data_IF_082245473118
#
_entry.id   IF_082245473118
#
_cell.length_a   1.000
_cell.length_b   1.000
_cell.length_c   1.000
_cell.angle_alpha   90.00
_cell.angle_beta   90.00
_cell.angle_gamma   90.00
#
_symmetry.space_group_name_H-M   'P 1'
#
loop_
_entity.id
_entity.type
_entity.pdbx_description
1 polymer ?
#
# COMPACT_ATOMS: atom_id res chain seq x y z
N UNK A 1 -52.54 -59.15 0.47
CA UNK A 1 -53.44 -58.21 -0.63
C UNK A 1 -53.66 -56.84 -0.02
N UNK A 2 -52.65 -55.87 -1.09
CA UNK A 2 -52.26 -54.91 -0.53
C UNK A 2 -54.22 -53.75 -0.18
N UNK A 3 -53.82 -52.82 0.21
CA UNK A 3 -54.47 -51.26 -0.12
C UNK A 3 -53.73 -50.12 0.80
N UNK A 4 -52.97 -49.54 -0.05
CA UNK A 4 -52.33 -48.22 0.49
C UNK A 4 -53.51 -46.88 -0.12
N UNK A 5 -54.33 -46.69 1.18
CA UNK A 5 -54.62 -45.16 0.49
C UNK A 5 -53.65 -43.63 0.85
N UNK A 6 -53.79 -42.99 -0.60
CA UNK A 6 -53.14 -42.03 -0.43
C UNK A 6 -53.56 -40.99 0.24
N UNK A 7 -52.15 -40.35 1.25
CA UNK A 7 -52.62 -39.02 1.76
C UNK A 7 -51.85 -37.64 0.67
N UNK A 8 -52.20 -36.51 0.96
CA UNK A 8 -52.35 -35.30 0.16
C UNK A 8 -51.16 -34.52 0.43
N UNK A 9 -50.25 -34.39 -1.02
CA UNK A 9 -49.65 -33.80 -0.73
C UNK A 9 -49.35 -31.96 -0.89
N UNK A 10 -49.23 -31.63 0.49
CA UNK A 10 -49.27 -30.50 1.04
C UNK A 10 -47.52 -29.74 0.83
N UNK A 11 -47.47 -28.82 -0.35
CA UNK A 11 -45.71 -28.63 -0.54
C UNK A 11 -46.05 -27.13 0.40
N UNK A 12 -45.35 -27.88 1.36
CA UNK A 12 -44.80 -26.32 2.87
C UNK A 12 -43.77 -25.85 1.73
N UNK A 13 -44.12 -24.48 1.35
CA UNK A 13 -43.82 -23.28 1.11
C UNK A 13 -42.95 -22.78 2.18
N UNK A 14 -41.11 -23.20 1.60
CA UNK A 14 -40.24 -22.72 2.60
C UNK A 14 -40.05 -21.11 3.01
N UNK A 15 -40.46 -20.59 3.79
CA UNK A 15 -40.55 -19.05 4.41
C UNK A 15 -39.14 -18.48 3.76
N UNK A 16 -39.49 -17.34 2.95
CA UNK A 16 -37.86 -16.34 2.46
C UNK A 16 -37.37 -15.85 3.57
N UNK A 17 -35.83 -15.84 3.17
CA UNK A 17 -35.32 -15.42 4.07
C UNK A 17 -35.61 -14.22 4.38
N UNK A 18 -35.87 -13.68 5.81
CA UNK A 18 -36.35 -11.92 6.36
C UNK A 18 -35.00 -11.24 5.84
N UNK A 19 -35.24 -10.04 5.44
CA UNK A 19 -33.89 -9.10 5.03
C UNK A 19 -33.65 -8.68 6.52
N UNK A 20 -32.72 -9.55 7.13
CA UNK A 20 -31.71 -8.66 8.09
C UNK A 20 -31.29 -7.32 7.48
N UNK A 21 -31.90 -6.27 8.10
CA UNK A 21 -31.53 -4.98 8.20
C UNK A 21 -30.00 -5.15 9.07
N UNK A 22 -29.01 -5.21 8.48
CA UNK A 22 -27.61 -5.61 8.97
C UNK A 22 -27.28 -4.11 9.45
N UNK A 23 -27.66 -3.86 11.03
CA UNK A 23 -26.80 -2.93 11.45
C UNK A 23 -25.17 -3.02 11.60
N UNK A 24 -24.47 -2.73 10.28
CA UNK A 24 -23.17 -3.07 10.32
C UNK A 24 -22.67 -2.37 11.39
N UNK A 25 -22.08 -3.12 12.45
CA UNK A 25 -21.66 -2.32 13.70
C UNK A 25 -19.70 -1.86 13.14
N UNK A 26 -19.37 -0.94 13.13
CA UNK A 26 -18.22 -0.19 12.98
C UNK A 26 -16.83 -0.94 13.00
N UNK A 27 -17.10 -1.72 14.08
CA UNK A 27 -15.78 -2.73 14.24
C UNK A 27 -15.37 -3.77 12.98
N UNK A 28 -16.76 -4.15 12.14
CA UNK A 28 -16.20 -5.16 11.30
C UNK A 28 -15.70 -4.34 9.90
N UNK A 29 -15.57 -2.96 10.14
CA UNK A 29 -15.15 -2.03 8.79
C UNK A 29 -13.25 -2.65 9.14
N UNK A 30 -12.54 -2.59 10.02
CA UNK A 30 -11.27 -1.97 10.60
C UNK A 30 -10.55 -3.74 9.66
N UNK A 31 -11.36 -4.94 9.47
CA UNK A 31 -10.99 -5.70 9.08
C UNK A 31 -11.00 -6.05 7.10
N UNK A 32 -11.69 -4.98 6.55
CA UNK A 32 -11.76 -4.94 5.23
C UNK A 32 -11.09 -5.62 3.96
N UNK A 33 -10.85 -6.98 3.90
CA UNK A 33 -10.27 -7.24 2.69
C UNK A 33 -10.02 -6.35 1.60
N UNK A 34 -8.87 -5.75 1.65
CA UNK A 34 -8.92 -5.49 -0.28
C UNK A 34 -9.01 -6.63 -0.99
N UNK A 35 -10.34 -6.44 -1.36
CA UNK A 35 -10.12 -7.39 -3.02
C UNK A 35 -8.85 -7.81 -3.69
N UNK A 36 -8.32 -9.01 -4.07
CA UNK A 36 -6.82 -9.15 -4.75
C UNK A 36 -6.84 -8.53 -6.10
N UNK A 37 -7.92 -8.14 -7.08
CA UNK A 37 -7.41 -7.59 -8.19
C UNK A 37 -7.79 -5.43 -7.94
N UNK A 38 -7.64 -5.19 -6.50
CA UNK A 38 -7.53 -4.47 -5.90
C UNK A 38 -6.57 -4.02 -4.90
N UNK A 39 -5.46 -5.09 -4.84
CA UNK A 39 -3.81 -5.13 -4.20
C UNK A 39 -3.50 -3.40 -3.66
N UNK A 40 -3.28 -2.98 -5.00
CA UNK A 40 -2.40 -1.51 -5.21
C UNK A 40 -3.69 -1.01 -4.22
N UNK A 41 -4.54 -1.10 -3.93
CA UNK A 41 -5.40 -0.24 -2.65
C UNK A 41 -5.00 -0.19 -1.33
N UNK A 42 -4.59 -1.34 -1.52
CA UNK A 42 -4.46 -1.51 0.30
C UNK A 42 -3.15 -0.64 1.00
N UNK A 43 -1.89 -0.68 0.59
CA UNK A 43 -1.21 0.80 1.27
C UNK A 43 -2.08 2.41 1.21
N UNK A 44 -2.89 2.41 0.51
CA UNK A 44 -3.57 3.64 0.92
C UNK A 44 -4.25 3.42 2.10
N UNK A 45 -5.51 2.51 2.28
CA UNK A 45 -5.80 2.26 3.15
C UNK A 45 -5.22 1.96 4.42
N UNK A 46 -4.00 1.30 4.41
CA UNK A 46 -2.95 1.40 5.79
C UNK A 46 -2.56 2.75 6.39
N UNK A 47 -1.78 3.56 5.10
CA UNK A 47 -1.69 4.65 5.82
C UNK A 47 -2.89 5.23 6.66
N UNK A 48 -3.91 5.99 5.67
CA UNK A 48 -5.53 6.18 6.10
C UNK A 48 -5.66 5.77 7.43
N UNK A 49 -5.40 4.31 7.93
CA UNK A 49 -5.77 3.59 9.44
C UNK A 49 -4.77 4.58 10.29
N UNK A 50 -3.40 4.66 9.59
CA UNK A 50 -2.14 4.52 10.64
C UNK A 50 -2.51 6.47 11.31
N UNK A 51 -2.61 7.45 10.16
CA UNK A 51 -2.76 8.86 10.41
C UNK A 51 -4.36 9.04 10.97
N UNK A 52 -5.09 8.21 10.83
CA UNK A 52 -6.69 8.49 11.60
C UNK A 52 -7.12 9.11 12.50
N UNK A 53 -6.10 8.73 13.62
CA UNK A 53 -6.04 9.85 14.84
C UNK A 53 -5.53 11.14 15.06
N UNK A 54 -4.81 11.44 14.52
CA UNK A 54 -3.83 11.93 14.47
C UNK A 54 -4.10 13.56 13.44
N UNK A 55 -4.26 12.89 12.37
CA UNK A 55 -5.09 13.96 10.95
C UNK A 55 -6.19 13.42 10.43
N UNK A 56 -7.13 13.15 11.36
CA UNK A 56 -9.11 12.48 10.49
C UNK A 56 -9.32 13.14 9.71
N UNK A 57 -8.62 14.39 8.99
CA UNK A 57 -9.57 15.41 7.65
C UNK A 57 -8.21 14.18 6.38
N UNK A 58 -6.96 14.36 6.46
CA UNK A 58 -6.18 13.66 5.99
C UNK A 58 -6.34 12.26 5.67
N UNK A 59 -6.49 11.72 6.91
CA UNK A 59 -7.37 10.18 6.17
C UNK A 59 -8.39 9.78 5.44
N UNK A 60 -9.37 10.82 5.72
CA UNK A 60 -10.55 10.63 4.86
C UNK A 60 -10.07 10.89 3.65
N UNK A 61 -9.40 11.90 3.44
CA UNK A 61 -9.08 12.47 2.00
C UNK A 61 -8.39 11.21 1.17
N UNK A 62 -7.57 10.32 2.15
CA UNK A 62 -6.67 9.34 1.70
C UNK A 62 -7.74 7.83 1.56
N UNK A 63 -8.76 7.96 2.19
CA UNK A 63 -9.92 7.03 1.92
C UNK A 63 -10.59 7.29 0.82
N UNK A 64 -10.88 8.50 0.26
CA UNK A 64 -11.23 8.98 -0.67
C UNK A 64 -10.92 8.92 -2.02
N UNK A 65 -9.70 8.97 -2.07
CA UNK A 65 -8.76 8.82 -3.19
C UNK A 65 -8.97 7.65 -3.44
N UNK A 66 -8.70 6.41 -2.25
CA UNK A 66 -8.80 4.98 -2.42
C UNK A 66 -9.96 4.56 -3.37
N UNK A 67 -11.12 4.92 -2.88
CA UNK A 67 -12.28 4.81 -3.35
C UNK A 67 -12.35 5.34 -4.55
N UNK A 68 -11.96 6.64 -4.87
CA UNK A 68 -11.99 6.60 -6.38
C UNK A 68 -10.40 5.67 -7.53
N UNK A 69 -9.42 5.41 -6.72
CA UNK A 69 -8.51 4.76 -7.42
C UNK A 69 -9.42 3.16 -7.50
N UNK A 70 -10.14 2.57 -7.19
CA UNK A 70 -10.77 1.64 -7.01
C UNK A 70 -12.04 1.56 -8.14
N UNK A 71 -12.35 2.67 -8.41
CA UNK A 71 -13.38 2.81 -9.33
C UNK A 71 -12.50 2.94 -10.80
N UNK A 72 -11.38 3.69 -10.78
CA UNK A 72 -10.72 3.48 -11.92
C UNK A 72 -10.08 2.20 -12.34
N UNK A 73 -9.92 1.37 -11.30
CA UNK A 73 -9.29 -0.07 -11.49
C UNK A 73 -10.27 -0.67 -11.99
N UNK A 74 -11.38 -0.68 -11.56
CA UNK A 74 -12.95 -1.43 -11.91
C UNK A 74 -14.40 -0.54 -11.89
N UNK A 75 -14.53 -0.10 -13.30
CA UNK A 75 -15.09 1.08 -13.19
C UNK A 75 -16.64 0.24 -13.31
N UNK A 76 -16.47 -1.16 -13.77
CA UNK A 76 -18.04 -1.93 -13.67
C UNK A 76 -18.20 -2.70 -12.62
N UNK A 77 -17.26 -2.89 -11.47
CA UNK A 77 -17.19 -3.53 -10.23
C UNK A 77 -17.35 -4.94 -10.44
N UNK A 78 -16.69 -5.37 -11.37
CA UNK A 78 -16.60 -6.69 -12.42
C UNK A 78 -16.11 -7.77 -11.42
N UNK A 79 -14.96 -7.28 -10.44
CA UNK A 79 -14.11 -8.13 -9.49
C UNK A 79 -14.77 -8.76 -8.65
N UNK A 80 -14.18 -10.28 -7.83
CA UNK A 80 -15.23 -11.01 -6.64
C UNK A 80 -14.96 -9.82 -5.63
N UNK A 81 -15.99 -9.67 -5.06
CA UNK A 81 -15.91 -8.56 -4.07
C UNK A 81 -16.02 -6.86 -4.08
N UNK A 82 -14.94 -6.83 -5.52
CA UNK A 82 -15.38 -5.32 -5.47
C UNK A 82 -16.31 -4.46 -5.17
N UNK A 83 -17.67 -5.08 -5.75
CA UNK A 83 -18.85 -4.19 -5.45
C UNK A 83 -19.08 -3.52 -4.04
N UNK A 84 -19.07 -5.03 -3.49
CA UNK A 84 -19.32 -4.77 -1.81
C UNK A 84 -18.40 -4.10 -1.21
N UNK A 85 -17.08 -4.25 -1.14
CA UNK A 85 -15.80 -3.04 -0.84
C UNK A 85 -16.07 -1.99 -1.29
N UNK A 86 -16.47 -1.41 -2.53
CA UNK A 86 -16.66 -0.06 -2.87
C UNK A 86 -17.91 0.73 -1.93
N UNK A 87 -19.27 -0.15 -2.24
CA UNK A 87 -20.51 0.31 -1.38
C UNK A 87 -19.86 0.69 0.76
N UNK A 88 -19.40 -0.59 0.64
CA UNK A 88 -18.86 -0.20 2.37
C UNK A 88 -18.28 0.69 2.61
N UNK A 89 -16.83 0.78 1.69
CA UNK A 89 -15.96 2.22 1.53
C UNK A 89 -16.70 3.50 1.56
N UNK A 90 -17.76 3.53 0.46
CA UNK A 90 -18.66 4.63 0.00
C UNK A 90 -19.33 4.88 1.82
N UNK A 91 -20.11 4.12 2.33
CA UNK A 91 -20.56 4.17 3.31
C UNK A 91 -19.96 5.01 4.61
N UNK A 92 -18.46 4.24 4.68
CA UNK A 92 -17.59 4.82 5.51
C UNK A 92 -17.23 6.13 5.42
N UNK A 93 -17.05 6.78 4.04
CA UNK A 93 -16.65 7.65 3.64
C UNK A 93 -18.31 8.59 3.95
N UNK A 94 -19.29 9.00 3.76
CA UNK A 94 -20.38 9.33 3.85
C UNK A 94 -20.64 9.63 5.54
N UNK A 95 -20.22 8.36 6.37
CA UNK A 95 -20.51 8.68 7.91
C UNK A 95 -19.04 9.53 7.93
N UNK A 96 -17.67 9.38 7.60
CA UNK A 96 -16.74 10.27 8.47
C UNK A 96 -15.90 11.73 8.04
N UNK A 97 -17.35 12.00 7.06
CA UNK A 97 -17.00 13.33 6.16
C UNK A 97 -17.41 14.15 6.74
N UNK A 98 -18.33 14.24 8.26
CA UNK A 98 -18.50 15.68 9.07
C UNK A 98 -17.96 15.62 10.24
N UNK A 99 -17.35 14.56 10.74
CA UNK A 99 -16.66 14.64 11.40
C UNK A 99 -14.86 14.76 11.51
N UNK A 100 -14.47 14.10 10.35
CA UNK A 100 -13.61 14.63 10.17
C UNK A 100 -13.16 16.08 9.34
N UNK A 101 -14.31 16.88 8.44
CA UNK A 101 -14.20 18.41 8.49
C UNK A 101 -14.43 19.32 9.58
N UNK A 102 -15.36 18.44 10.48
CA UNK A 102 -15.00 19.22 12.04
C UNK A 102 -13.51 19.42 12.29
N UNK A 103 -12.89 18.41 12.20
CA UNK A 103 -11.05 18.42 12.77
C UNK A 103 -10.53 19.14 11.97
N UNK A 104 -10.81 19.59 10.63
CA UNK A 104 -10.07 20.23 9.45
C UNK A 104 -9.23 21.48 10.26
N UNK A 105 -7.62 21.78 10.09
CA UNK A 105 -6.94 22.42 10.54
C UNK A 105 -6.98 24.18 9.64
N UNK A 106 -6.67 23.43 8.10
CA UNK A 106 -7.03 24.41 7.27
C UNK A 106 -7.92 24.70 6.48
N UNK A 107 -7.99 25.90 5.57
CA UNK A 107 -9.16 26.12 4.75
C UNK A 107 -9.75 25.63 3.70
N UNK A 108 -8.52 24.26 2.72
CA UNK A 108 -9.32 23.73 1.97
C UNK A 108 -8.77 22.71 2.48
N UNK A 109 -8.92 21.47 1.29
CA UNK A 109 -8.29 20.05 1.71
C UNK A 109 -6.75 20.30 0.74
N UNK A 110 -6.98 20.47 -0.20
CA UNK A 110 -5.11 20.82 -0.85
C UNK A 110 -4.32 20.94 0.18
N UNK A 111 -4.80 22.61 0.94
CA UNK A 111 -3.62 22.84 1.73
C UNK A 111 -3.81 21.73 3.15
N UNK A 112 -4.50 21.09 4.02
CA UNK A 112 -4.47 20.47 4.93
C UNK A 112 -3.57 19.12 4.38
N UNK A 113 -3.33 18.80 3.43
CA UNK A 113 -3.14 17.38 2.85
C UNK A 113 -1.75 18.03 2.34
N UNK A 114 -1.40 19.29 2.13
CA UNK A 114 -0.23 19.69 1.39
C UNK A 114 0.46 20.17 3.03
N UNK A 115 0.09 20.92 4.00
CA UNK A 115 0.76 20.85 5.29
C UNK A 115 1.23 20.19 6.04
N UNK A 116 0.19 18.74 6.53
CA UNK A 116 -0.01 17.51 6.46
C UNK A 116 1.88 16.54 6.22
N UNK A 117 1.10 16.35 4.63
CA UNK A 117 2.93 15.80 3.79
C UNK A 117 3.85 16.89 3.93
N UNK A 118 4.19 17.94 4.39
CA UNK A 118 5.55 18.57 4.67
C UNK A 118 6.14 18.43 6.13
N UNK A 119 5.02 18.53 6.82
CA UNK A 119 5.85 17.83 8.09
C UNK A 119 5.78 16.52 8.59
N UNK A 120 5.11 15.37 8.00
CA UNK A 120 5.34 14.37 8.16
C UNK A 120 6.79 13.79 7.06
N UNK A 121 7.22 14.82 5.94
CA UNK A 121 8.52 14.41 5.40
C UNK A 121 9.82 15.07 6.42
N UNK A 122 9.39 16.25 6.66
CA UNK A 122 10.60 17.02 8.02
C UNK A 122 11.00 15.88 9.21
N UNK A 123 9.37 15.12 9.82
CA UNK A 123 9.51 15.02 11.10
C UNK A 123 10.34 12.95 10.85
N UNK A 124 9.73 12.76 9.77
CA UNK A 124 9.69 11.18 9.55
C UNK A 124 10.85 10.67 7.81
N UNK A 125 11.38 11.69 7.67
CA UNK A 125 11.37 11.00 5.86
C UNK A 125 13.15 12.00 6.51
N UNK A 126 13.09 13.01 6.45
CA UNK A 126 14.38 14.12 6.65
C UNK A 126 15.74 13.40 8.26
N UNK A 127 14.43 13.63 9.21
CA UNK A 127 15.42 13.53 10.61
C UNK A 127 15.66 11.75 10.54
N UNK A 128 14.90 10.85 10.23
CA UNK A 128 15.56 9.57 10.27
C UNK A 128 16.56 9.36 8.85
N UNK A 129 16.86 9.99 8.24
CA UNK A 129 17.78 9.85 6.84
C UNK A 129 18.61 10.53 7.50
N UNK A 130 18.89 11.21 8.27
CA UNK A 130 20.15 11.89 9.35
C UNK A 130 20.61 11.08 10.23
N UNK A 131 19.99 10.10 10.76
CA UNK A 131 19.99 9.61 12.12
C UNK A 131 21.16 8.34 11.56
N UNK A 132 22.37 8.33 12.10
CA UNK A 132 23.11 7.06 11.77
C UNK A 132 22.97 5.70 12.48
N UNK A 133 21.97 5.78 13.11
CA UNK A 133 21.12 4.28 14.11
C UNK A 133 20.00 4.28 13.63
N UNK A 134 19.40 4.80 12.43
CA UNK A 134 17.36 5.05 12.16
C UNK A 134 17.50 3.47 11.86
N UNK A 135 16.21 3.56 12.34
CA UNK A 135 15.86 1.57 12.03
C UNK A 135 15.40 1.91 10.70
N UNK A 136 15.88 1.16 9.73
CA UNK A 136 15.72 1.31 8.11
C UNK A 136 14.39 0.76 8.02
N UNK A 137 14.20 0.02 8.91
CA UNK A 137 12.45 -0.72 8.67
C UNK A 137 11.39 0.69 9.23
N UNK A 138 11.67 1.21 9.77
CA UNK A 138 10.61 2.77 10.25
C UNK A 138 10.82 3.60 8.88
N UNK A 139 12.68 3.86 8.87
CA UNK A 139 12.51 4.61 7.42
C UNK A 139 11.95 4.21 6.02
N UNK A 140 11.83 2.87 5.37
CA UNK A 140 11.31 2.90 4.53
C UNK A 140 9.67 2.88 5.05
N UNK A 141 9.32 2.34 5.85
CA UNK A 141 7.45 2.55 6.29
C UNK A 141 7.69 4.15 6.08
N UNK A 142 8.21 4.89 6.56
CA UNK A 142 8.29 6.46 6.20
C UNK A 142 7.99 6.71 5.10
N UNK A 143 9.18 6.51 3.56
CA UNK A 143 9.24 6.58 2.18
C UNK A 143 7.99 6.48 1.60
N UNK A 144 6.88 5.18 1.74
CA UNK A 144 6.03 4.31 1.69
C UNK A 144 4.94 5.11 1.78
N UNK A 145 4.86 5.49 3.45
CA UNK A 145 3.84 6.17 3.78
C UNK A 145 3.84 7.51 2.69
N UNK A 146 4.89 8.65 3.06
CA UNK A 146 5.44 9.68 2.30
C UNK A 146 4.50 9.20 1.01
N UNK A 147 5.44 8.44 -0.06
CA UNK A 147 4.78 8.23 -1.17
C UNK A 147 3.24 8.08 -1.65
N UNK A 148 2.75 7.48 -0.13
CA UNK A 148 1.29 7.68 -0.62
C UNK A 148 0.46 9.04 -0.25
N UNK A 149 1.41 9.71 0.31
CA UNK A 149 0.63 10.84 0.79
C UNK A 149 0.94 11.98 -0.02
N UNK A 150 1.77 11.87 -1.11
CA UNK A 150 2.10 12.42 -2.34
C UNK A 150 1.09 12.17 -3.23
N UNK A 151 0.82 10.89 -3.91
CA UNK A 151 0.12 10.29 -4.56
C UNK A 151 -1.29 10.59 -4.25
N UNK A 152 -1.92 11.61 -3.12
CA UNK A 152 -3.05 11.73 -2.47
C UNK A 152 -2.63 13.42 -2.89
N UNK A 153 -2.13 13.96 -2.60
CA UNK A 153 -2.17 15.37 -2.66
C UNK A 153 -2.02 15.94 -3.69
N UNK A 154 -1.68 14.70 -5.14
CA UNK A 154 -1.44 15.14 -6.20
C UNK A 154 -3.11 15.07 -6.81
N UNK A 155 -3.67 14.46 -6.31
CA UNK A 155 -5.38 13.70 -6.36
C UNK A 155 -5.86 14.94 -6.23
N UNK A 156 -6.01 15.28 -4.68
CA UNK A 156 -6.91 16.57 -4.26
C UNK A 156 -6.34 17.69 -5.09
N UNK A 157 -5.05 18.06 -5.28
CA UNK A 157 -4.61 19.56 -5.87
C UNK A 157 -5.85 19.36 -7.73
N UNK A 158 -5.46 18.29 -8.22
CA UNK A 158 -6.19 18.05 -9.56
C UNK A 158 -7.69 18.67 -9.25
N UNK A 159 -8.35 18.00 -8.21
CA UNK A 159 -9.71 18.20 -8.08
C UNK A 159 -9.60 19.57 -7.20
N UNK A 160 -9.26 20.53 -6.98
CA UNK A 160 -9.28 21.61 -6.67
C UNK A 160 -8.69 22.98 -7.53
N UNK A 161 -8.18 21.76 -8.32
CA UNK A 161 -7.75 23.09 -9.88
C UNK A 161 -6.95 23.81 -8.94
N UNK A 162 -5.86 23.76 -8.20
CA UNK A 162 -4.64 24.24 -7.58
C UNK A 162 -3.36 24.24 -8.42
N UNK A 163 -2.97 25.50 -9.03
CA UNK A 163 -1.92 25.36 -9.80
C UNK A 163 -0.40 25.38 -9.70
N UNK A 164 0.10 25.84 -8.39
CA UNK A 164 0.86 25.72 -7.80
C UNK A 164 1.51 25.20 -6.91
N UNK A 165 2.17 24.29 -6.89
CA UNK A 165 2.73 23.49 -5.20
C UNK A 165 4.03 24.35 -4.91
N UNK A 166 4.09 24.32 -3.87
CA UNK A 166 5.28 24.92 -3.17
C UNK A 166 6.47 24.21 -3.97
N UNK A 167 7.77 24.83 -4.34
CA UNK A 167 8.73 24.05 -4.41
C UNK A 167 9.55 23.45 -3.95
N UNK A 168 9.19 23.37 -2.51
CA UNK A 168 9.79 22.53 -1.38
C UNK A 168 8.91 21.30 -1.79
N UNK A 169 8.02 21.19 -2.08
CA UNK A 169 7.10 19.91 -1.93
C UNK A 169 7.23 19.21 -2.54
N UNK A 170 7.92 20.16 -4.22
CA UNK A 170 7.98 19.32 -5.29
C UNK A 170 9.70 18.59 -4.95
N UNK A 171 10.82 19.23 -4.52
CA UNK A 171 11.51 19.14 -3.67
C UNK A 171 11.30 17.17 -3.73
N UNK A 172 10.44 17.85 -2.21
CA UNK A 172 10.43 16.64 -1.53
C UNK A 172 9.99 15.25 -2.04
N UNK A 173 8.91 15.60 -2.82
CA UNK A 173 8.10 14.44 -3.90
C UNK A 173 9.51 13.64 -4.48
N UNK A 174 10.15 14.42 -5.33
CA UNK A 174 11.33 13.96 -6.13
C UNK A 174 12.22 12.66 -5.31
N UNK A 175 12.81 13.69 -3.86
CA UNK A 175 12.92 12.66 -3.12
C UNK A 175 12.69 11.40 -2.92
N UNK A 176 11.11 11.72 -2.49
CA UNK A 176 10.68 10.40 -1.91
C UNK A 176 10.48 9.30 -2.95
N UNK A 177 10.30 10.04 -4.25
CA UNK A 177 10.27 9.09 -5.65
C UNK A 177 11.59 8.08 -6.02
N UNK A 178 12.72 8.81 -5.30
CA UNK A 178 13.57 8.42 -5.66
C UNK A 178 14.22 7.32 -4.86
N UNK A 179 13.97 7.37 -3.78
CA UNK A 179 14.59 6.68 -2.61
C UNK A 179 13.53 5.80 -2.49
N UNK A 180 11.92 5.73 -2.88
CA UNK A 180 11.54 4.62 -2.56
C UNK A 180 11.73 3.28 -3.31
N UNK A 181 12.31 3.29 -4.33
CA UNK A 181 12.66 2.20 -5.08
C UNK A 181 13.88 1.56 -4.41
N UNK A 182 14.55 2.39 -3.67
CA UNK A 182 15.68 1.84 -2.79
C UNK A 182 15.65 1.06 -1.43
N UNK A 183 14.20 1.74 -0.99
CA UNK A 183 13.72 1.32 0.52
C UNK A 183 12.32 0.40 0.47
N UNK A 184 12.38 -0.20 -0.79
CA UNK A 184 10.89 -1.24 -1.14
C UNK A 184 11.35 -2.49 -0.05
N UNK A 185 9.97 -2.43 0.93
CA UNK A 185 10.36 -3.77 1.27
C UNK A 185 10.39 -5.48 0.76
N UNK A 186 11.75 -5.81 1.34
CA UNK A 186 11.33 -7.38 0.72
C UNK A 186 11.16 -8.16 2.14
N UNK A 187 10.46 -9.09 1.35
CA UNK A 187 9.49 -10.04 2.33
C UNK A 187 10.25 -11.34 3.73
N UNK A 188 11.68 -11.33 3.21
CA UNK A 188 12.01 -12.36 3.58
C UNK A 188 13.14 -11.89 4.81
N UNK A 189 14.00 -10.27 4.64
CA UNK A 189 14.98 -9.52 5.35
C UNK A 189 14.66 -8.44 5.06
N UNK A 190 15.42 -7.18 5.77
CA UNK A 190 15.18 -5.59 5.49
C UNK A 190 16.49 -5.46 4.46
N UNK A 191 16.25 -6.30 3.25
CA UNK A 191 17.71 -6.05 2.32
C UNK A 191 17.27 -4.80 1.71
N UNK A 192 17.34 -3.91 1.88
CA UNK A 192 17.31 -2.60 0.71
C UNK A 192 19.02 -2.49 -0.08
N UNK A 193 18.44 -2.34 -1.05
CA UNK A 193 19.19 -1.92 -2.22
C UNK A 193 20.99 -1.45 -2.02
N UNK A 194 21.20 -0.90 -0.75
CA UNK A 194 22.16 -0.69 0.15
C UNK A 194 22.69 -1.63 0.58
N UNK A 195 22.87 -3.17 -0.04
CA UNK A 195 22.89 -4.46 0.69
C UNK A 195 24.31 -4.49 0.90
N UNK A 196 25.26 -4.18 0.52
CA UNK A 196 26.71 -3.92 0.43
C UNK A 196 26.67 -3.52 2.22
N UNK A 197 26.18 -2.29 2.77
CA UNK A 197 26.14 -1.98 4.17
C UNK A 197 25.48 -3.05 5.34
N UNK A 198 24.90 -4.21 4.74
CA UNK A 198 24.12 -5.16 5.95
C UNK A 198 24.88 -5.69 6.73
N UNK A 199 25.03 -6.41 7.91
CA UNK A 199 25.92 -7.23 8.58
C UNK A 199 25.54 -8.62 8.06
N UNK A 200 24.61 -9.63 7.56
CA UNK A 200 24.28 -10.42 7.15
C UNK A 200 25.56 -10.35 5.89
N UNK A 201 25.12 -9.58 4.86
CA UNK A 201 26.44 -9.50 3.64
C UNK A 201 27.70 -9.31 4.28
N UNK A 202 27.61 -8.93 5.30
CA UNK A 202 29.39 -8.79 5.86
C UNK A 202 29.88 -10.43 5.98
N UNK A 203 28.86 -11.42 6.78
CA UNK A 203 29.40 -12.72 7.24
C UNK A 203 29.80 -12.85 5.75
N UNK A 204 31.37 -14.30 6.50
CA UNK A 204 32.25 -14.79 6.02
C UNK A 204 31.63 -16.06 4.52
N UNK A 205 30.66 -16.40 4.82
CA UNK A 205 30.23 -17.36 4.27
C UNK A 205 29.05 -16.64 3.62
N UNK A 206 28.72 -15.72 2.93
CA UNK A 206 27.83 -14.93 2.40
C UNK A 206 29.29 -14.39 1.39
N UNK A 207 30.07 -13.79 1.49
CA UNK A 207 30.78 -12.89 0.67
C UNK A 207 31.87 -14.33 0.03
N UNK A 208 31.61 -15.17 0.62
CA UNK A 208 32.14 -16.81 0.08
C UNK A 208 31.57 -17.02 -1.27
N UNK A 209 30.04 -17.07 -1.04
CA UNK A 209 29.11 -17.72 -1.71
C UNK A 209 28.74 -16.37 -2.76
N UNK A 210 28.58 -14.93 -2.72
CA UNK A 210 29.08 -14.50 -3.71
C UNK A 210 30.31 -14.21 -4.80
N UNK A 211 31.32 -14.63 -4.15
CA UNK A 211 32.65 -14.72 -4.57
C UNK A 211 32.94 -16.29 -5.26
N UNK A 212 32.11 -17.08 -4.76
CA UNK A 212 32.05 -18.18 -5.50
C UNK A 212 31.17 -17.83 -6.98
N UNK A 213 29.95 -17.95 -6.89
CA UNK A 213 29.42 -17.32 -7.83
C UNK A 213 29.71 -16.44 -8.95
N UNK A 214 30.13 -15.41 -8.47
CA UNK A 214 31.02 -14.41 -9.59
C UNK A 214 32.34 -15.10 -10.42
N UNK A 215 32.80 -16.35 -10.01
CA UNK A 215 34.16 -17.42 -10.53
C UNK A 215 34.10 -18.02 -11.11
N UNK A 216 32.32 -19.02 -10.87
CA UNK A 216 31.81 -19.77 -11.51
C UNK A 216 31.55 -19.66 -13.31
N UNK A 217 32.31 -20.27 -14.22
CA UNK A 217 32.13 -20.56 -15.47
C UNK A 217 30.90 -21.37 -15.81
N UNK A 218 30.17 -20.93 -16.88
CA UNK A 218 29.06 -21.06 -17.70
C UNK A 218 27.80 -21.26 -16.24
N UNK A 219 27.65 -20.39 -15.79
CA UNK A 219 26.34 -19.68 -14.78
C UNK A 219 25.42 -19.02 -15.94
N UNK A 220 24.21 -19.68 -16.41
CA UNK A 220 23.42 -18.80 -17.23
C UNK A 220 23.02 -17.47 -16.47
N UNK A 221 22.92 -16.33 -16.75
CA UNK A 221 23.04 -15.01 -15.95
C UNK A 221 21.12 -14.53 -16.47
N UNK A 222 20.16 -13.68 -16.23
CA UNK A 222 18.99 -13.07 -16.38
C UNK A 222 19.66 -12.04 -17.27
N UNK A 223 19.91 -11.35 -18.09
CA UNK A 223 19.96 -10.07 -19.44
C UNK A 223 19.68 -9.12 -18.31
N UNK A 224 18.69 -8.64 -17.84
CA UNK A 224 18.29 -7.67 -17.17
C UNK A 224 19.81 -7.23 -16.15
N UNK A 225 20.30 -8.83 -15.45
CA UNK A 225 21.40 -8.88 -14.02
C UNK A 225 22.65 -8.56 -14.49
N UNK A 226 22.67 -8.97 -16.19
CA UNK A 226 23.90 -8.71 -16.62
C UNK A 226 24.23 -7.40 -16.76
N UNK A 227 23.89 -6.87 -17.06
CA UNK A 227 23.78 -5.26 -17.37
C UNK A 227 23.88 -4.57 -16.14
N UNK A 228 23.63 -4.97 -14.90
CA UNK A 228 23.62 -4.44 -13.68
C UNK A 228 25.12 -4.64 -13.11
N UNK A 229 25.32 -6.43 -12.73
CA UNK A 229 26.71 -6.66 -12.92
C UNK A 229 27.68 -5.75 -13.09
N UNK A 230 27.76 -5.64 -14.83
CA UNK A 230 28.73 -4.96 -15.38
C UNK A 230 28.78 -3.12 -14.69
N UNK A 231 27.60 -2.54 -14.39
CA UNK A 231 27.68 -1.34 -14.19
C UNK A 231 27.97 -1.10 -12.60
N UNK A 232 27.97 -2.19 -11.81
CA UNK A 232 28.08 -1.39 -10.63
C UNK A 232 28.92 -2.36 -9.88
N UNK A 233 29.21 -3.48 -10.45
CA UNK A 233 30.72 -3.76 -9.38
C UNK A 233 30.42 -4.89 -8.12
N UNK A 234 29.46 -4.44 -8.26
CA UNK A 234 28.63 -5.24 -6.77
C UNK A 234 27.21 -6.30 -6.90
N UNK A 235 27.71 -7.43 -6.34
CA UNK A 235 26.66 -8.49 -6.68
C UNK A 235 25.65 -8.64 -5.45
N UNK A 236 24.85 -8.48 -5.81
CA UNK A 236 23.60 -8.69 -4.76
C UNK A 236 22.88 -10.75 -4.90
N UNK A 237 23.49 -11.09 -4.14
CA UNK A 237 23.14 -12.36 -3.66
C UNK A 237 21.81 -12.62 -4.28
N UNK A 238 20.88 -11.90 -3.63
CA UNK A 238 19.22 -12.13 -3.20
C UNK A 238 18.86 -11.49 -4.19
N UNK A 239 19.16 -10.16 -5.49
CA UNK A 239 18.84 -9.80 -6.82
C UNK A 239 19.01 -11.07 -7.53
N UNK A 240 19.92 -11.56 -7.56
CA UNK A 240 20.47 -12.70 -8.69
C UNK A 240 19.36 -13.87 -8.45
N UNK A 241 19.40 -14.15 -6.88
CA UNK A 241 18.12 -15.07 -6.54
C UNK A 241 16.66 -14.71 -7.29
N UNK A 242 16.21 -14.02 -6.76
CA UNK A 242 14.98 -13.49 -7.72
C UNK A 242 15.06 -13.71 -8.87
N UNK A 243 15.78 -13.00 -9.37
CA UNK A 243 15.98 -12.73 -11.00
C UNK A 243 16.04 -14.06 -11.40
N UNK A 244 16.84 -15.01 -10.70
CA UNK A 244 16.80 -16.50 -11.43
C UNK A 244 15.14 -17.46 -11.40
N UNK A 245 15.21 -17.26 -9.99
CA UNK A 245 14.42 -18.49 -9.02
C UNK A 245 12.82 -17.93 -8.82
N UNK A 246 12.71 -16.55 -9.42
CA UNK A 246 11.46 -15.75 -9.12
C UNK A 246 11.14 -15.74 -7.70
N UNK A 247 12.04 -15.97 -6.52
CA UNK A 247 12.03 -15.68 -4.93
C UNK A 247 11.26 -14.05 -5.02
N UNK A 248 10.44 -14.24 -4.29
CA UNK A 248 9.55 -12.87 -3.96
C UNK A 248 8.84 -12.31 -4.80
N UNK A 249 8.59 -12.76 -5.68
CA UNK A 249 7.74 -11.50 -6.68
C UNK A 249 6.39 -11.95 -6.43
#
# INVERSE_FOLDING_TARGET
>A
MANHESGPQGLSRRPSRSAATTTFSTEVFDNEVVPSSLSTIAPILRVAKEISHERPRVAYLCRFYAFEKAHRLDPNSSGRGVRQFKTALLQRLEKDNASSLASRVKKTDAAEIDSFYYQYYEQYVRALDQGEKADRAQLGKAYQTAGVLFEVLCAVNKTEKVEEVAPEIIAAARDVQEKKEIYAPYNILPLDSAGASQSVVQLEEVKAAVAALSNTRGLSWPSSFEQQRQKAGDLDLLDWLRSMFGFQA
#
